data_IF_677704083889
#
_entry.id   IF_677704083889
#
_cell.length_a   1.000
_cell.length_b   1.000
_cell.length_c   1.000
_cell.angle_alpha   90.00
_cell.angle_beta   90.00
_cell.angle_gamma   90.00
#
_symmetry.space_group_name_H-M   'P 1'
#
loop_
_entity.id
_entity.type
_entity.pdbx_description
1 polymer ?
#
# COMPACT_ATOMS: atom_id res chain seq x y z
N UNK A 1 -20.65 -0.18 -6.79
CA UNK A 1 -19.29 -0.23 -5.84
C UNK A 1 -18.34 -0.34 -6.87
N UNK A 2 -17.10 0.68 -6.85
CA UNK A 2 -16.09 -0.21 -7.56
C UNK A 2 -15.21 -0.68 -6.62
N UNK A 3 -14.99 -1.63 -7.26
CA UNK A 3 -13.63 -2.41 -6.50
C UNK A 3 -12.61 -2.47 -7.21
N UNK A 4 -11.24 -2.23 -5.82
CA UNK A 4 -10.09 -1.92 -5.80
C UNK A 4 -9.01 -2.89 -6.22
N UNK A 5 -8.53 -3.27 -6.83
CA UNK A 5 -6.67 -4.18 -7.00
C UNK A 5 -5.89 -4.15 -5.52
N UNK A 6 -6.34 -5.29 -4.93
CA UNK A 6 -5.24 -5.67 -3.89
C UNK A 6 -4.59 -6.61 -4.13
N UNK A 7 -3.28 -6.85 -3.80
CA UNK A 7 -2.62 -8.51 -3.82
C UNK A 7 -3.24 -8.96 -2.94
N UNK A 8 -2.61 -10.43 -2.92
CA UNK A 8 -2.89 -11.10 -1.77
C UNK A 8 -2.56 -10.65 -0.27
N UNK A 9 -1.04 -10.25 -0.38
CA UNK A 9 -0.28 -10.45 0.40
C UNK A 9 -0.56 -8.94 1.54
N UNK A 10 -1.07 -7.95 0.54
CA UNK A 10 -1.37 -6.72 0.71
C UNK A 10 -2.76 -6.65 1.88
N UNK A 11 -3.91 -7.35 1.44
CA UNK A 11 -5.04 -8.16 2.10
C UNK A 11 -4.85 -8.71 3.59
N UNK A 12 -4.02 -9.24 3.06
CA UNK A 12 -3.92 -10.53 4.55
C UNK A 12 -2.66 -9.50 5.66
N UNK A 13 -1.94 -8.72 4.81
CA UNK A 13 -1.14 -7.55 6.06
C UNK A 13 -2.33 -6.70 6.60
N UNK A 14 -3.19 -6.41 5.30
CA UNK A 14 -4.06 -4.74 6.69
C UNK A 14 -5.03 -5.94 7.30
N UNK A 15 -5.72 -7.40 7.17
CA UNK A 15 -6.64 -8.22 8.16
C UNK A 15 -5.56 -7.52 9.28
N UNK A 16 -4.20 -7.87 9.70
CA UNK A 16 -3.27 -8.25 10.28
C UNK A 16 -3.47 -6.97 11.48
N UNK A 17 -3.21 -6.13 10.79
CA UNK A 17 -3.11 -4.51 10.71
C UNK A 17 -4.59 -4.39 11.93
N UNK A 18 -5.57 -4.77 11.39
CA UNK A 18 -6.66 -4.62 11.63
C UNK A 18 -6.94 -5.15 13.18
N UNK A 19 -6.60 -6.66 13.40
CA UNK A 19 -7.01 -7.27 14.21
C UNK A 19 -6.17 -6.63 15.60
N UNK A 20 -4.19 -6.34 15.21
CA UNK A 20 -3.99 -5.48 15.97
C UNK A 20 -4.88 -4.42 16.62
N UNK A 21 -5.21 -3.57 16.03
CA UNK A 21 -5.67 -1.94 16.03
C UNK A 21 -7.06 -2.59 17.22
N UNK A 22 -7.93 -3.37 16.68
CA UNK A 22 -8.79 -3.84 17.47
C UNK A 22 -8.57 -4.39 19.00
N UNK A 23 -7.72 -5.77 19.18
CA UNK A 23 -7.54 -6.27 20.42
C UNK A 23 -6.13 -5.71 21.10
N UNK A 24 -5.28 -5.03 20.54
CA UNK A 24 -4.31 -4.59 21.49
C UNK A 24 -4.46 -3.28 21.19
N UNK A 25 -4.62 -2.30 20.17
CA UNK A 25 -4.53 -0.99 20.47
C UNK A 25 -5.40 -0.65 21.19
N UNK A 26 -7.05 -0.50 20.62
CA UNK A 26 -8.16 -0.40 21.21
C UNK A 26 -7.85 -0.60 22.92
N UNK A 27 -7.70 -1.63 23.47
CA UNK A 27 -8.08 -1.53 24.73
C UNK A 27 -7.16 -0.87 25.54
N UNK A 28 -5.69 -0.59 24.87
CA UNK A 28 -4.58 0.39 25.46
C UNK A 28 -4.64 1.43 25.97
N UNK A 29 -5.68 2.01 24.59
CA UNK A 29 -5.87 3.17 24.84
C UNK A 29 -7.35 3.35 25.76
N UNK A 30 -7.99 2.72 25.98
CA UNK A 30 -9.34 3.10 26.90
C UNK A 30 -8.64 2.90 27.75
N UNK A 31 -7.38 2.20 28.25
CA UNK A 31 -6.93 2.17 29.90
C UNK A 31 -6.46 3.43 29.44
N UNK A 32 -6.17 3.91 28.89
CA UNK A 32 -5.09 5.17 28.82
C UNK A 32 -6.53 6.16 29.24
N UNK A 33 -7.28 6.26 28.62
CA UNK A 33 -8.33 7.30 29.10
C UNK A 33 -8.59 7.23 30.17
N UNK A 34 -8.98 5.86 30.97
CA UNK A 34 -9.56 5.88 32.27
C UNK A 34 -8.39 6.37 33.32
N UNK A 35 -7.37 6.08 32.77
CA UNK A 35 -5.92 6.44 33.70
C UNK A 35 -5.98 8.12 33.95
N UNK A 36 -6.13 8.38 32.60
CA UNK A 36 -5.99 9.89 32.51
C UNK A 36 -7.02 10.86 33.19
N UNK A 37 -8.70 9.92 33.18
CA UNK A 37 -9.71 10.75 33.78
C UNK A 37 -9.36 11.04 35.39
N UNK A 38 -8.92 9.79 36.21
CA UNK A 38 -8.11 9.35 37.00
C UNK A 38 -7.54 10.91 38.11
N UNK A 39 -6.97 11.34 36.65
CA UNK A 39 -6.07 12.70 37.32
C UNK A 39 -6.70 13.62 37.57
N UNK A 40 -8.27 14.24 37.33
CA UNK A 40 -8.58 15.43 37.67
C UNK A 40 -9.66 15.88 36.47
N UNK A 41 -9.69 17.49 36.59
CA UNK A 41 -10.74 17.79 35.16
C UNK A 41 -9.92 17.82 33.83
N UNK A 42 -10.88 17.52 32.98
CA UNK A 42 -11.23 16.85 31.92
C UNK A 42 -10.56 18.21 30.99
N UNK A 43 -11.20 19.18 30.99
CA UNK A 43 -10.98 20.18 30.66
C UNK A 43 -9.46 20.65 29.79
N UNK A 44 -8.97 20.60 31.55
CA UNK A 44 -7.00 21.18 31.44
C UNK A 44 -6.25 19.23 31.38
N UNK A 45 -6.80 18.23 31.42
CA UNK A 45 -6.02 17.34 30.77
C UNK A 45 -5.10 16.90 29.66
N UNK A 46 -4.04 17.57 29.67
CA UNK A 46 -3.23 17.37 27.92
C UNK A 46 -2.83 15.64 28.16
N UNK A 47 -2.90 14.48 29.08
CA UNK A 47 -3.44 13.48 28.83
C UNK A 47 -4.55 13.17 28.59
N UNK A 48 -5.70 13.45 28.99
CA UNK A 48 -7.37 13.09 28.49
C UNK A 48 -7.07 13.26 27.33
N UNK A 49 -6.69 14.62 26.59
CA UNK A 49 -7.55 14.95 25.67
C UNK A 49 -6.32 14.41 24.06
N UNK A 50 -4.99 13.69 25.03
CA UNK A 50 -4.41 12.73 24.14
C UNK A 50 -4.37 11.20 23.76
N UNK A 51 -5.11 11.00 24.07
CA UNK A 51 -5.86 9.54 24.45
C UNK A 51 -6.71 9.70 23.98
N UNK A 52 -7.83 10.55 24.02
CA UNK A 52 -9.37 11.00 23.28
C UNK A 52 -8.82 10.78 21.22
N UNK A 53 -7.75 12.20 21.37
CA UNK A 53 -6.92 11.87 20.00
C UNK A 53 -6.82 10.47 19.31
N UNK A 54 -6.01 10.01 19.73
CA UNK A 54 -5.11 8.85 19.88
C UNK A 54 -6.76 7.74 18.89
N UNK A 55 -7.60 7.93 20.25
CA UNK A 55 -8.67 6.49 19.83
C UNK A 55 -9.36 7.29 18.81
N UNK A 56 -9.58 8.45 18.53
CA UNK A 56 -10.19 9.05 17.26
C UNK A 56 -9.32 8.53 15.81
N UNK A 57 -8.10 8.81 15.68
CA UNK A 57 -7.21 7.93 15.19
C UNK A 57 -7.47 6.79 14.50
N UNK A 58 -7.55 5.69 15.66
CA UNK A 58 -7.56 4.49 15.66
C UNK A 58 -8.47 3.90 15.32
N UNK A 59 -9.70 4.55 15.26
CA UNK A 59 -10.99 4.09 15.37
C UNK A 59 -10.83 4.74 13.90
N UNK A 60 -10.29 5.37 13.10
CA UNK A 60 -10.46 5.67 11.70
C UNK A 60 -9.81 4.78 10.91
N UNK A 61 -8.78 4.64 11.04
CA UNK A 61 -7.99 3.99 10.52
C UNK A 61 -8.62 2.25 10.65
N UNK A 62 -9.40 1.77 11.32
CA UNK A 62 -10.39 0.83 12.10
C UNK A 62 -10.89 0.80 10.57
N UNK A 63 -12.19 2.25 10.36
CA UNK A 63 -12.72 1.76 9.97
C UNK A 63 -12.34 2.02 8.28
N UNK A 64 -11.52 2.78 8.19
CA UNK A 64 -10.27 2.77 6.62
C UNK A 64 -10.04 1.31 6.42
N UNK A 65 -9.81 0.49 7.07
CA UNK A 65 -9.55 -1.14 6.48
C UNK A 65 -10.57 -1.70 6.36
N UNK A 66 -11.43 -1.77 6.92
CA UNK A 66 -12.73 -2.23 7.07
C UNK A 66 -13.46 -2.06 5.42
N UNK A 67 -13.57 -0.25 5.14
CA UNK A 67 -13.83 -0.13 3.78
C UNK A 67 -13.10 -0.26 2.64
N UNK A 68 -11.87 -0.52 3.02
CA UNK A 68 -10.96 -1.16 1.96
C UNK A 68 -11.30 -2.84 1.52
N UNK A 69 -11.09 -3.49 2.91
CA UNK A 69 -11.60 -4.87 2.68
C UNK A 69 -13.04 -5.39 2.06
N UNK A 70 -13.66 -4.27 2.13
CA UNK A 70 -15.35 -4.55 1.89
C UNK A 70 -14.96 -4.10 0.30
N UNK A 71 -14.33 -3.55 -0.48
CA UNK A 71 -13.94 -3.06 -1.89
C UNK A 71 -13.08 -3.49 -2.69
N UNK A 72 -12.29 -4.69 -1.88
CA UNK A 72 -11.17 -5.41 -2.51
C UNK A 72 -11.26 -6.23 -3.50
N UNK A 73 -10.93 -6.30 -4.21
CA UNK A 73 -10.74 -7.27 -5.49
C UNK A 73 -9.07 -7.76 -5.11
N UNK A 74 -8.76 -9.09 -4.99
CA UNK A 74 -7.87 -9.86 -4.44
C UNK A 74 -7.37 -10.40 -5.71
N UNK A 75 -5.80 -10.22 -6.11
CA UNK A 75 -5.38 -10.32 -7.01
C UNK A 75 -4.20 -11.20 -7.02
N UNK A 76 -4.02 -12.67 -6.93
CA UNK A 76 -2.86 -13.22 -6.57
C UNK A 76 -2.14 -13.61 -8.25
N UNK A 77 -1.13 -12.90 -8.53
CA UNK A 77 -0.45 -13.22 -9.67
C UNK A 77 -0.03 -14.52 -9.75
N UNK A 78 0.41 -15.24 -9.00
CA UNK A 78 1.01 -16.54 -8.80
C UNK A 78 0.00 -17.55 -9.42
N UNK A 79 -1.19 -16.94 -9.65
CA UNK A 79 -2.51 -17.75 -9.97
C UNK A 79 -2.56 -17.73 -11.58
N UNK A 80 -1.78 -16.63 -12.25
CA UNK A 80 -2.32 -16.76 -13.46
C UNK A 80 -1.59 -16.97 -14.46
N UNK A 81 -2.13 -17.28 -15.63
CA UNK A 81 -0.79 -17.71 -16.73
C UNK A 81 -0.10 -17.18 -17.33
N UNK A 82 1.26 -17.46 -17.53
CA UNK A 82 2.14 -16.00 -17.32
C UNK A 82 2.39 -16.16 -18.68
N UNK A 83 2.13 -14.77 -19.63
CA UNK A 83 2.01 -14.59 -20.73
C UNK A 83 3.45 -13.38 -20.92
N UNK A 84 4.14 -13.26 -20.05
CA UNK A 84 4.97 -11.83 -20.62
C UNK A 84 4.83 -10.80 -20.14
N UNK A 85 3.15 -10.48 -20.12
CA UNK A 85 3.10 -8.77 -19.72
C UNK A 85 3.09 -8.37 -18.37
N UNK A 86 3.55 -7.36 -18.50
CA UNK A 86 3.34 -6.45 -16.69
C UNK A 86 2.06 -6.51 -16.53
N UNK A 87 1.43 -6.77 -15.30
CA UNK A 87 0.03 -6.93 -14.66
C UNK A 87 0.15 -6.41 -13.98
N UNK A 88 -0.99 -6.22 -12.98
CA UNK A 88 -1.17 -5.87 -11.78
C UNK A 88 -0.94 -7.02 -10.72
N UNK A 89 -0.14 -6.73 -9.93
CA UNK A 89 0.56 -8.09 -9.20
C UNK A 89 1.91 -8.39 -9.46
N UNK A 90 2.31 -8.11 -10.69
CA UNK A 90 3.65 -8.54 -11.34
C UNK A 90 5.02 -7.89 -11.06
N UNK A 91 5.96 -8.62 -10.72
CA UNK A 91 7.32 -7.78 -10.36
C UNK A 91 8.11 -7.91 -12.05
N UNK A 92 8.38 -6.35 -11.93
CA UNK A 92 8.91 -5.73 -13.10
C UNK A 92 10.30 -5.25 -12.73
N UNK A 93 11.01 -6.21 -14.10
CA UNK A 93 12.93 -5.72 -13.64
C UNK A 93 13.21 -4.73 -14.76
N UNK A 94 13.78 -3.54 -14.35
CA UNK A 94 13.86 -2.66 -15.08
C UNK A 94 15.14 -2.41 -15.28
N UNK A 95 15.49 -1.41 -16.92
CA UNK A 95 16.84 -0.51 -16.74
C UNK A 95 16.48 0.57 -16.79
N UNK A 96 17.37 1.83 -16.32
CA UNK A 96 17.14 3.31 -16.75
C UNK A 96 17.81 3.59 -18.11
N UNK A 97 17.66 3.49 -18.99
CA UNK A 97 18.81 3.92 -20.39
C UNK A 97 19.71 4.85 -20.21
N UNK A 98 18.85 6.10 -19.15
CA UNK A 98 19.86 7.06 -19.04
C UNK A 98 20.82 7.02 -18.14
N UNK A 99 20.74 6.25 -17.07
CA UNK A 99 21.71 6.11 -15.74
C UNK A 99 22.09 4.54 -15.73
N UNK A 100 21.54 3.95 -16.18
CA UNK A 100 22.04 2.73 -15.86
C UNK A 100 21.95 1.17 -14.74
N UNK A 101 20.83 2.42 -14.24
CA UNK A 101 20.57 1.81 -13.14
C UNK A 101 19.38 0.95 -13.21
N UNK A 102 19.65 -0.14 -12.47
CA UNK A 102 18.96 -1.33 -12.59
C UNK A 102 17.70 -1.08 -11.08
N UNK A 103 16.52 -1.76 -11.63
CA UNK A 103 15.96 -1.55 -10.44
C UNK A 103 14.60 -2.24 -10.62
N UNK A 104 14.30 -2.95 -9.41
CA UNK A 104 12.50 -4.06 -9.98
C UNK A 104 11.48 -2.99 -8.92
N UNK A 105 10.11 -2.79 -9.37
CA UNK A 105 9.19 -2.99 -8.50
C UNK A 105 7.99 -4.02 -8.98
N UNK A 106 7.12 -4.66 -7.76
CA UNK A 106 5.83 -4.79 -7.69
C UNK A 106 4.65 -3.79 -7.90
N UNK A 107 4.38 -4.21 -8.88
CA UNK A 107 2.87 -3.39 -9.26
C UNK A 107 1.57 -3.48 -7.80
N UNK A 108 1.33 -2.65 -7.28
CA UNK A 108 0.50 -2.95 -6.36
C UNK A 108 -0.42 -1.82 -6.34
N UNK A 109 -1.78 -2.17 -5.40
CA UNK A 109 -2.56 -0.86 -5.31
C UNK A 109 -2.37 0.13 -4.41
N UNK A 110 -3.13 1.06 -4.28
CA UNK A 110 -2.84 2.16 -3.28
C UNK A 110 -2.29 1.85 -2.07
N UNK A 111 -3.17 1.03 -1.16
CA UNK A 111 -2.94 1.24 0.27
C UNK A 111 -1.78 -0.09 0.53
N UNK A 112 -1.15 -0.25 -0.70
CA UNK A 112 0.34 -1.39 -0.62
C UNK A 112 1.76 -0.70 -0.46
N UNK A 113 1.51 0.54 -1.69
CA UNK A 113 2.25 1.42 -2.17
C UNK A 113 3.37 1.82 -1.15
N UNK A 114 4.56 1.67 -1.54
CA UNK A 114 5.81 2.08 -0.31
C UNK A 114 7.37 1.63 -1.67
N UNK A 115 7.72 2.69 -1.92
CA UNK A 115 8.75 2.64 -2.94
C UNK A 115 10.26 2.63 -2.52
N UNK A 116 10.06 2.61 -0.80
CA UNK A 116 11.11 1.96 0.07
C UNK A 116 11.36 0.38 -0.50
N UNK A 117 10.03 -0.18 0.27
CA UNK A 117 10.15 -1.61 -0.32
C UNK A 117 9.89 -2.29 -2.32
N UNK A 118 10.01 -0.74 -2.81
CA UNK A 118 9.94 -1.30 -4.34
C UNK A 118 8.86 -1.98 -4.28
N UNK A 119 7.41 -1.27 -4.04
CA UNK A 119 6.17 -1.80 -4.40
C UNK A 119 5.74 -0.55 -4.89
N UNK A 120 5.22 -0.37 -6.04
CA UNK A 120 4.94 0.56 -7.34
C UNK A 120 3.15 0.90 -7.34
N UNK A 121 2.91 2.08 -7.38
CA UNK A 121 1.26 1.97 -7.28
C UNK A 121 1.06 1.82 -8.44
N UNK A 122 -0.17 0.88 -9.23
CA UNK A 122 0.15 0.54 -10.27
C UNK A 122 -0.92 1.69 -10.88
N UNK A 123 -1.63 3.04 -10.84
CA UNK A 123 -1.90 4.20 -11.23
C UNK A 123 -1.00 5.56 -10.96
N UNK A 124 0.07 5.17 -10.49
CA UNK A 124 1.67 6.44 -10.72
C UNK A 124 1.51 6.32 -12.31
N UNK A 125 2.51 7.31 -12.51
CA UNK A 125 3.01 7.40 -13.65
C UNK A 125 4.12 6.61 -14.47
N UNK A 126 4.99 6.12 -13.44
CA UNK A 126 5.94 4.93 -14.07
C UNK A 126 4.67 3.47 -14.14
N UNK A 127 4.05 3.16 -13.59
CA UNK A 127 3.31 1.60 -13.24
C UNK A 127 2.23 1.95 -14.30
N UNK A 128 1.20 2.99 -14.69
CA UNK A 128 0.49 2.84 -15.97
C UNK A 128 1.55 2.81 -17.46
N UNK A 129 2.51 3.75 -17.13
CA UNK A 129 3.44 3.13 -18.72
C UNK A 129 3.91 1.87 -18.25
N UNK A 130 4.26 1.00 -17.63
CA UNK A 130 4.45 -0.15 -17.94
C UNK A 130 3.46 -1.27 -17.88
N UNK A 131 2.29 -0.90 -16.89
CA UNK A 131 0.85 -2.06 -17.31
C UNK A 131 1.33 -2.65 -19.02
N UNK A 132 0.87 -3.87 -19.37
CA UNK A 132 0.44 -3.69 -20.66
C UNK A 132 1.61 -4.20 -21.50
N UNK A 133 3.01 -4.01 -21.21
CA UNK A 133 4.28 -3.92 -22.14
C UNK A 133 4.69 -5.43 -21.31
N UNK A 134 5.78 -5.65 -22.19
CA UNK A 134 6.41 -7.21 -22.21
C UNK A 134 7.92 -7.32 -22.01
N UNK A 135 8.58 -8.14 -21.54
CA UNK A 135 10.06 -8.09 -21.44
C UNK A 135 10.75 -7.35 -23.08
N UNK A 136 11.93 -7.04 -22.30
CA UNK A 136 12.41 -6.33 -23.65
C UNK A 136 12.15 -4.85 -24.41
N UNK A 137 11.12 -4.59 -23.96
CA UNK A 137 10.25 -3.28 -24.62
C UNK A 137 10.80 -2.46 -24.16
N UNK A 138 10.62 -0.98 -24.66
CA UNK A 138 11.42 0.50 -24.08
C UNK A 138 10.20 0.84 -23.67
N UNK A 139 9.98 2.11 -23.04
CA UNK A 139 9.41 2.65 -22.11
C UNK A 139 9.48 3.81 -22.01
N UNK A 140 9.16 4.79 -22.46
CA UNK A 140 8.96 6.27 -22.18
C UNK A 140 8.29 7.15 -21.08
N UNK A 141 8.47 7.08 -20.32
CA UNK A 141 7.73 7.79 -19.38
C UNK A 141 7.20 8.80 -18.84
N UNK A 142 6.49 10.01 -18.90
CA UNK A 142 6.35 11.29 -18.55
C UNK A 142 6.08 11.27 -16.93
N UNK A 143 7.11 11.72 -16.41
CA UNK A 143 6.78 11.54 -14.83
C UNK A 143 7.31 13.31 -14.20
N UNK A 144 6.38 13.93 -13.16
CA UNK A 144 7.05 14.84 -12.46
C UNK A 144 8.27 15.59 -12.23
N UNK A 145 9.22 14.52 -12.20
CA UNK A 145 10.65 15.30 -12.22
C UNK A 145 11.67 14.91 -13.66
N UNK A 146 10.47 14.95 -14.70
CA UNK A 146 11.06 14.52 -16.18
C UNK A 146 10.89 13.26 -16.99
N UNK A 147 10.95 13.31 -18.30
CA UNK A 147 10.86 11.85 -18.53
C UNK A 147 12.00 10.94 -18.45
N UNK A 148 11.35 9.74 -18.30
CA UNK A 148 12.01 8.44 -17.80
C UNK A 148 12.34 7.78 -18.79
N UNK A 149 13.57 7.53 -19.50
CA UNK A 149 13.62 5.69 -20.32
C UNK A 149 13.72 4.45 -19.75
N UNK A 150 13.15 3.71 -20.18
CA UNK A 150 13.28 2.14 -18.96
C UNK A 150 13.73 0.82 -20.44
N UNK A 151 14.22 0.17 -20.00
CA UNK A 151 13.78 -1.14 -20.76
C UNK A 151 13.35 -2.20 -19.55
N UNK A 152 12.47 -2.97 -20.17
CA UNK A 152 12.05 -3.69 -19.11
C UNK A 152 12.96 -5.25 -19.35
N UNK A 153 13.82 -5.51 -18.63
CA UNK A 153 14.75 -6.57 -18.59
C UNK A 153 13.88 -8.06 -18.08
N UNK A 154 13.28 -8.18 -17.29
CA UNK A 154 12.00 -9.36 -17.12
C UNK A 154 10.63 -9.08 -16.25
N UNK A 155 10.23 -10.23 -16.80
CA UNK A 155 8.91 -9.93 -15.68
C UNK A 155 8.62 -11.26 -15.55
N UNK A 156 7.83 -11.09 -13.44
CA UNK A 156 7.66 -12.16 -13.44
C UNK A 156 6.65 -12.33 -12.33
N UNK A 157 5.45 -13.27 -12.07
CA UNK A 157 4.30 -13.44 -11.39
C UNK A 157 4.65 -14.16 -10.22
N UNK A 158 5.68 -13.14 -9.27
CA UNK A 158 6.09 -14.06 -8.03
C UNK A 158 4.92 -12.74 -6.94
#
# INVERSE_FOLDING_TARGET
>A
MNKEPITLKGLEKLKQELIFLKEKKRPEIVAAIAEARSHGDLKENAEYHAAKEEQSHNEGRITEINNVIARANVIDVTKISYDGKVIFGSTVFLENLDTGEKIDYKIVGKDEADLKKKLLYFQSPIGKGLIGKSKNDLVEINTPAGVKNFEIKDVKYI
#
